data_IF_818348795869
#
_entry.id   IF_818348795869
#
_cell.length_a   1.000
_cell.length_b   1.000
_cell.length_c   1.000
_cell.angle_alpha   90.00
_cell.angle_beta   90.00
_cell.angle_gamma   90.00
#
_symmetry.space_group_name_H-M   'P 1'
#
loop_
_entity.id
_entity.type
_entity.pdbx_description
1 polymer ?
#
# COMPACT_ATOMS: atom_id res chain seq x y z
N UNK A 1 26.14 15.14 4.10
CA UNK A 1 26.53 13.85 3.93
C UNK A 1 28.06 13.66 4.64
N UNK A 2 27.65 13.87 6.37
CA UNK A 2 28.69 13.84 7.13
C UNK A 2 28.89 11.76 6.84
N UNK A 3 30.17 12.11 7.37
CA UNK A 3 31.26 10.87 7.16
C UNK A 3 30.49 9.70 7.72
N UNK A 4 29.16 8.77 7.32
CA UNK A 4 28.46 7.77 7.88
C UNK A 4 29.78 6.73 8.21
N UNK A 5 29.76 6.33 9.20
CA UNK A 5 30.60 5.28 9.74
C UNK A 5 30.40 3.85 9.06
N UNK A 6 31.13 2.77 9.15
CA UNK A 6 30.81 1.36 8.29
C UNK A 6 29.71 0.89 9.12
N UNK A 7 30.23 0.85 10.38
CA UNK A 7 28.72 0.59 11.55
C UNK A 7 27.03 0.71 11.40
N UNK A 8 27.05 2.26 10.92
CA UNK A 8 25.41 3.18 10.27
C UNK A 8 25.32 2.42 8.98
N UNK A 9 26.24 2.46 8.28
CA UNK A 9 25.90 1.46 6.20
C UNK A 9 25.49 0.05 7.18
N UNK A 10 26.21 -0.50 7.60
CA UNK A 10 26.09 -1.97 7.77
C UNK A 10 24.14 -2.25 8.98
N UNK A 11 23.80 -1.22 9.32
CA UNK A 11 22.83 -0.99 10.33
C UNK A 11 21.94 -1.24 9.63
N UNK A 12 22.06 0.14 8.76
CA UNK A 12 20.86 0.51 7.51
C UNK A 12 20.73 -0.62 6.37
N UNK A 13 21.46 -1.65 5.85
CA UNK A 13 21.45 -2.32 4.99
C UNK A 13 20.96 -3.32 5.67
N UNK A 14 20.94 -4.06 6.81
CA UNK A 14 20.06 -4.85 8.01
C UNK A 14 18.97 -4.41 8.28
N UNK A 15 18.83 -3.89 8.42
CA UNK A 15 17.17 -2.80 8.70
C UNK A 15 16.35 -2.90 7.82
N UNK A 16 17.09 -2.47 5.95
CA UNK A 16 16.39 -2.33 4.65
C UNK A 16 16.41 -3.92 4.51
N UNK A 17 17.25 -4.78 4.53
CA UNK A 17 17.25 -5.99 3.91
C UNK A 17 15.67 -6.95 4.91
N UNK A 18 16.24 -6.68 5.98
CA UNK A 18 14.78 -7.70 6.88
C UNK A 18 13.88 -6.70 6.54
N UNK A 19 13.40 -5.31 6.52
CA UNK A 19 11.91 -5.26 6.43
C UNK A 19 11.59 -4.90 4.83
N UNK A 20 12.48 -5.53 3.47
CA UNK A 20 12.26 -5.86 2.72
C UNK A 20 11.83 -7.08 2.16
N UNK A 21 12.30 -8.26 2.87
CA UNK A 21 12.14 -9.42 3.35
C UNK A 21 10.71 -10.21 3.73
N UNK A 22 10.58 -8.78 5.22
CA UNK A 22 9.22 -8.73 5.80
C UNK A 22 8.34 -8.55 4.81
N UNK A 23 8.35 -7.04 4.15
CA UNK A 23 7.17 -6.56 3.40
C UNK A 23 6.94 -7.45 1.98
N UNK A 24 7.86 -7.89 1.71
CA UNK A 24 7.66 -8.69 0.61
C UNK A 24 6.83 -10.22 1.01
N UNK A 25 7.40 -10.89 1.63
CA UNK A 25 6.60 -11.91 2.62
C UNK A 25 5.41 -11.87 2.33
N UNK A 26 4.98 -10.37 3.21
CA UNK A 26 3.34 -9.85 3.65
C UNK A 26 2.95 -9.45 2.55
N UNK A 27 3.13 -9.00 1.56
CA UNK A 27 3.01 -9.02 0.18
C UNK A 27 2.54 -9.93 -0.38
N UNK A 28 3.27 -11.05 -0.59
CA UNK A 28 2.95 -12.17 -1.21
C UNK A 28 1.85 -13.14 -0.14
N UNK A 29 1.91 -12.78 1.22
CA UNK A 29 0.89 -13.53 1.70
C UNK A 29 -0.59 -12.83 2.06
N UNK A 30 -0.57 -11.56 1.95
CA UNK A 30 -1.78 -10.25 2.45
C UNK A 30 -1.97 -9.66 1.51
N UNK A 31 -0.98 -9.35 0.02
CA UNK A 31 -1.73 -8.93 -1.20
C UNK A 31 -1.95 -7.05 -0.62
N UNK A 32 -0.98 -6.62 0.88
CA UNK A 32 -0.89 -5.66 1.29
C UNK A 32 0.32 -4.34 0.49
N UNK A 33 1.26 -4.92 -0.24
CA UNK A 33 1.97 -4.29 -1.04
C UNK A 33 3.51 -4.46 0.05
N UNK A 34 3.30 -4.20 1.29
CA UNK A 34 4.38 -4.18 2.06
C UNK A 34 4.50 -3.03 2.67
N UNK A 35 3.80 -1.60 2.07
CA UNK A 35 4.19 -0.45 2.50
C UNK A 35 4.31 0.18 3.96
N UNK A 36 3.00 -0.60 4.88
CA UNK A 36 3.27 -0.74 6.10
C UNK A 36 4.38 -1.01 6.85
N UNK A 37 5.64 -1.57 6.21
CA UNK A 37 6.49 -1.94 6.87
C UNK A 37 7.48 -1.22 6.21
N UNK A 38 7.57 -0.92 4.72
CA UNK A 38 8.84 -0.19 4.15
C UNK A 38 8.91 1.57 4.57
N UNK A 39 7.11 2.08 4.57
CA UNK A 39 7.42 3.35 4.86
C UNK A 39 8.31 4.10 6.06
N UNK A 40 8.09 3.23 7.29
CA UNK A 40 8.13 3.70 8.66
C UNK A 40 9.92 3.02 8.57
N UNK A 41 10.32 2.01 7.91
CA UNK A 41 11.69 1.26 7.61
C UNK A 41 12.62 2.62 7.06
N UNK A 42 11.75 2.85 5.75
CA UNK A 42 12.54 3.79 4.88
C UNK A 42 12.41 5.58 5.82
N UNK A 43 11.95 6.02 6.39
CA UNK A 43 11.59 7.06 7.10
C UNK A 43 12.72 7.08 8.09
N UNK A 44 12.81 6.12 9.03
CA UNK A 44 14.00 5.66 9.53
C UNK A 44 15.56 5.65 8.67
N UNK A 45 15.66 5.02 8.06
CA UNK A 45 16.92 5.17 7.16
C UNK A 45 17.31 6.71 6.81
N UNK A 46 16.05 7.66 5.89
CA UNK A 46 15.95 8.65 5.46
C UNK A 46 16.59 9.37 6.63
N UNK A 47 16.82 8.95 8.29
CA UNK A 47 16.91 9.73 9.50
C UNK A 47 18.14 9.87 9.38
N UNK A 48 18.62 8.62 9.81
CA UNK A 48 19.98 8.39 9.91
C UNK A 48 20.95 8.80 8.65
N UNK A 49 20.63 8.86 7.26
CA UNK A 49 21.20 9.60 6.47
C UNK A 49 21.01 11.06 6.01
N UNK A 50 20.25 11.71 7.60
CA UNK A 50 20.58 13.08 7.61
C UNK A 50 19.86 13.70 6.15
N UNK A 51 18.64 13.33 5.58
CA UNK A 51 17.68 13.85 4.80
C UNK A 51 16.73 14.85 6.07
N UNK A 52 16.81 16.01 5.08
CA UNK A 52 15.54 17.03 5.52
C UNK A 52 14.75 16.43 6.09
N UNK A 53 13.84 17.10 7.34
CA UNK A 53 12.56 16.73 7.77
C UNK A 53 11.62 17.17 7.15
N UNK A 54 11.67 18.48 6.11
CA UNK A 54 10.89 18.41 5.19
C UNK A 54 10.35 17.43 4.41
N UNK A 55 11.19 16.82 3.99
CA UNK A 55 10.88 15.94 2.43
C UNK A 55 10.79 14.28 2.82
N UNK A 56 11.52 14.17 4.26
CA UNK A 56 11.62 12.79 4.66
C UNK A 56 10.49 12.10 4.47
N UNK A 57 9.11 12.15 4.91
CA UNK A 57 8.46 11.28 4.50
C UNK A 57 7.67 11.21 3.58
N UNK A 58 7.85 12.42 2.16
CA UNK A 58 7.53 12.19 0.93
C UNK A 58 8.25 11.29 0.57
N UNK A 59 9.68 10.94 0.53
CA UNK A 59 10.33 10.37 0.12
C UNK A 59 10.14 8.89 0.39
N UNK A 60 9.76 8.43 1.98
CA UNK A 60 9.19 7.23 2.13
C UNK A 60 8.08 6.37 1.39
N UNK A 61 7.33 7.65 1.64
CA UNK A 61 5.41 7.15 0.86
C UNK A 61 6.10 6.86 -0.46
N UNK A 62 6.90 8.10 -1.24
CA UNK A 62 7.23 7.49 -2.78
C UNK A 62 8.17 6.72 -3.12
N UNK A 63 9.09 6.43 -2.52
CA UNK A 63 10.38 4.77 -2.71
C UNK A 63 9.17 4.18 -1.95
N UNK A 64 8.64 3.72 -1.08
CA UNK A 64 7.55 2.67 -1.16
C UNK A 64 6.77 2.27 -2.17
N UNK A 65 5.73 3.42 -2.39
CA UNK A 65 5.23 2.84 -3.76
C UNK A 65 5.94 2.13 -5.33
N UNK A 66 7.19 3.01 -5.22
CA UNK A 66 8.25 2.37 -6.28
C UNK A 66 8.54 0.52 -6.35
N UNK A 67 8.79 0.56 -4.45
CA UNK A 67 8.90 -0.86 -4.70
C UNK A 67 7.78 -1.80 -4.39
N UNK A 68 6.76 -0.97 -4.32
CA UNK A 68 5.43 -1.74 -4.24
C UNK A 68 4.89 -2.09 -5.74
N UNK A 69 5.52 -1.97 -6.60
CA UNK A 69 5.77 -2.17 -8.39
C UNK A 69 6.33 -3.32 -8.17
N UNK A 70 7.50 -3.92 -8.29
CA UNK A 70 7.88 -5.16 -8.74
C UNK A 70 6.95 -6.32 -7.55
N UNK A 71 7.13 -6.12 -6.26
CA UNK A 71 6.39 -6.90 -5.36
C UNK A 71 4.61 -7.47 -6.01
N UNK A 72 4.07 -5.67 -6.18
CA UNK A 72 2.44 -6.16 -6.85
C UNK A 72 2.73 -7.33 -7.93
N UNK A 73 3.65 -7.01 -9.22
CA UNK A 73 3.72 -7.91 -10.22
C UNK A 73 3.58 -9.15 -10.05
N UNK A 74 4.66 -9.87 -9.18
CA UNK A 74 4.91 -10.98 -8.81
C UNK A 74 3.86 -11.85 -8.08
N UNK A 75 3.79 -11.09 -6.86
CA UNK A 75 2.46 -11.06 -6.00
C UNK A 75 0.89 -11.32 -7.19
N UNK A 76 0.56 -10.28 -7.84
CA UNK A 76 -0.17 -10.97 -9.53
C UNK A 76 -0.23 -11.66 -10.04
N UNK A 77 1.13 -11.94 -10.26
CA UNK A 77 1.21 -13.19 -11.15
C UNK A 77 1.46 -14.56 -10.34
N UNK A 78 1.68 -14.28 -9.24
CA UNK A 78 1.48 -15.93 -8.41
C UNK A 78 -0.29 -15.97 -8.06
N UNK A 79 -0.96 -15.17 -7.72
CA UNK A 79 -2.19 -15.44 -7.49
C UNK A 79 -2.87 -15.75 -8.56
N UNK A 80 -2.32 -15.49 -10.23
CA UNK A 80 -3.06 -15.35 -11.13
C UNK A 80 -2.80 -16.92 -11.78
N UNK A 81 -1.86 -17.66 -11.64
CA UNK A 81 -1.88 -18.90 -11.22
C UNK A 81 -2.28 -20.11 -10.74
N UNK A 82 -3.03 -19.49 -9.67
CA UNK A 82 -4.58 -20.02 -8.99
C UNK A 82 -5.51 -19.22 -8.87
N UNK A 83 -5.87 -19.04 -9.83
CA UNK A 83 -7.38 -18.54 -10.63
C UNK A 83 -8.06 -17.50 -8.90
N UNK A 84 -6.68 -16.99 -8.66
CA UNK A 84 -7.65 -15.98 -7.28
C UNK A 84 -7.20 -14.46 -7.68
N UNK A 85 -7.23 -14.30 -8.92
CA UNK A 85 -7.73 -13.00 -9.42
C UNK A 85 -8.77 -12.48 -10.28
N UNK A 86 -9.18 -11.40 -9.34
CA UNK A 86 -10.69 -11.26 -10.66
C UNK A 86 -10.70 -9.73 -11.30
N UNK A 87 -10.06 -10.14 -12.07
CA UNK A 87 -9.93 -8.96 -13.32
C UNK A 87 -11.19 -8.32 -13.56
N UNK A 88 -12.33 -8.69 -13.63
CA UNK A 88 -13.44 -8.15 -13.89
C UNK A 88 -13.59 -6.80 -12.63
N UNK A 89 -13.27 -7.27 -11.31
CA UNK A 89 -12.91 -6.16 -10.04
C UNK A 89 -12.22 -5.49 -10.27
N UNK A 90 -11.51 -5.78 -10.83
CA UNK A 90 -10.00 -4.44 -10.46
C UNK A 90 -10.32 -3.84 -12.56
N UNK A 91 -10.84 -4.50 -13.21
CA UNK A 91 -11.46 -3.27 -14.62
C UNK A 91 -12.21 -2.41 -13.93
N UNK A 92 -13.32 -2.87 -13.07
CA UNK A 92 -14.60 -1.84 -12.34
C UNK A 92 -13.83 -0.64 -11.42
N UNK A 93 -13.39 -1.95 -10.59
CA UNK A 93 -12.47 -0.48 -9.75
C UNK A 93 -11.56 0.19 -10.25
N UNK A 94 -10.63 -0.02 -11.10
CA UNK A 94 -9.19 0.32 -11.61
C UNK A 94 -9.49 1.89 -11.85
N UNK A 95 -10.58 2.40 -12.88
CA UNK A 95 -10.54 3.53 -13.08
C UNK A 95 -10.99 4.69 -11.97
N UNK A 96 -11.49 4.53 -11.07
CA UNK A 96 -12.00 5.08 -9.94
C UNK A 96 -11.00 4.71 -8.61
N UNK A 97 -10.35 4.08 -8.42
CA UNK A 97 -9.01 3.61 -7.93
C UNK A 97 -7.68 5.20 -8.61
N UNK A 98 -7.37 4.97 -9.66
CA UNK A 98 -6.58 6.42 -10.42
C UNK A 98 -7.08 7.22 -10.21
N UNK A 99 -8.52 8.12 -10.39
CA UNK A 99 -8.92 9.09 -10.23
C UNK A 99 -8.93 9.55 -8.81
N UNK A 100 -8.70 8.57 -7.50
CA UNK A 100 -8.92 8.56 -6.44
C UNK A 100 -6.47 8.60 -5.84
N UNK A 101 -6.40 7.99 -6.36
CA UNK A 101 -4.68 7.91 -6.45
C UNK A 101 -3.89 9.34 -7.12
N UNK A 102 -4.79 9.47 -8.31
CA UNK A 102 -4.45 11.16 -8.57
C UNK A 102 -4.58 12.21 -7.52
N UNK A 103 -5.95 12.11 -7.12
CA UNK A 103 -5.83 12.84 -5.76
C UNK A 103 -5.15 12.97 -4.58
N UNK A 104 -5.04 11.73 -4.26
CA UNK A 104 -4.47 11.27 -2.95
C UNK A 104 -3.23 11.21 -3.23
N UNK A 105 -1.88 11.61 -4.16
CA UNK A 105 -1.00 11.94 -4.81
C UNK A 105 -1.14 13.79 -4.69
N UNK A 106 -2.01 14.15 -4.77
CA UNK A 106 -2.27 15.85 -4.89
C UNK A 106 -1.91 16.55 -3.66
N UNK A 107 -2.81 15.38 -3.14
CA UNK A 107 -2.67 15.96 -1.46
C UNK A 107 -1.51 15.26 -0.83
N UNK A 108 -0.95 14.35 -1.15
CA UNK A 108 0.52 13.97 -0.13
C UNK A 108 1.59 14.68 -0.86
N UNK A 109 1.69 15.35 -1.83
CA UNK A 109 2.53 16.38 -2.25
C UNK A 109 2.57 17.39 -1.68
N UNK A 110 1.44 18.06 -1.00
CA UNK A 110 0.54 19.11 -0.78
C UNK A 110 0.87 19.76 0.32
N UNK A 111 0.97 18.27 1.46
CA UNK A 111 1.13 17.83 3.20
C UNK A 111 2.33 18.69 3.23
N UNK A 112 2.05 19.21 4.69
CA UNK A 112 3.49 19.00 5.51
C UNK A 112 3.88 17.01 5.91
N UNK A 113 4.82 17.67 6.05
CA UNK A 113 5.81 15.87 6.54
C UNK A 113 5.13 16.24 7.77
N UNK A 114 4.67 16.51 8.85
CA UNK A 114 4.30 16.25 10.44
C UNK A 114 3.29 16.40 9.75
N UNK A 115 2.09 16.92 9.19
CA UNK A 115 0.78 16.16 8.70
C UNK A 115 0.79 14.44 7.95
N UNK A 116 1.68 14.82 7.30
CA UNK A 116 1.55 13.13 6.86
C UNK A 116 2.25 12.21 7.53
N UNK A 117 2.89 12.15 8.38
CA UNK A 117 3.20 11.10 9.54
C UNK A 117 2.14 10.99 10.40
N UNK A 118 1.71 12.17 10.73
CA UNK A 118 0.38 12.07 11.54
C UNK A 118 -1.12 11.18 11.06
N UNK A 119 -1.26 11.58 9.57
CA UNK A 119 -1.77 10.63 8.73
C UNK A 119 -1.82 9.35 8.77
N UNK A 120 -0.08 8.78 7.96
CA UNK A 120 -0.37 7.51 7.84
C UNK A 120 0.10 6.65 9.63
N UNK A 121 0.41 7.33 10.85
CA UNK A 121 0.19 6.89 11.81
C UNK A 121 -1.01 6.70 12.42
N UNK A 122 -2.33 7.19 11.87
CA UNK A 122 -3.46 7.24 12.65
C UNK A 122 -3.78 6.03 11.66
N UNK A 123 -3.87 6.11 10.34
CA UNK A 123 -4.89 5.33 9.28
C UNK A 123 -3.62 3.92 9.60
N UNK A 124 -2.36 3.53 9.69
CA UNK A 124 -1.43 2.62 10.06
C UNK A 124 -2.14 1.70 10.85
N UNK A 125 -2.58 2.23 12.46
CA UNK A 125 -3.06 1.55 13.70
C UNK A 125 -4.21 1.62 13.65
N UNK A 126 -5.58 2.32 12.80
CA UNK A 126 -6.95 1.70 12.69
C UNK A 126 -6.40 0.37 11.76
N UNK A 127 -5.76 0.39 10.69
CA UNK A 127 -5.74 -1.17 9.66
C UNK A 127 -5.14 -2.34 10.50
N UNK A 128 -4.24 -2.00 11.57
CA UNK A 128 -3.88 -2.77 12.53
C UNK A 128 -5.06 -3.27 13.47
N UNK A 129 -5.92 -2.43 13.90
CA UNK A 129 -6.79 -2.48 15.03
C UNK A 129 -7.42 -3.72 14.09
N UNK A 130 -7.80 -3.18 12.89
CA UNK A 130 -8.85 -4.10 11.70
C UNK A 130 -8.82 -5.36 11.53
N UNK A 131 -7.46 -5.62 11.44
CA UNK A 131 -7.02 -7.10 10.73
C UNK A 131 -7.14 -7.69 12.54
N UNK A 132 -6.95 -7.02 13.81
CA UNK A 132 -6.95 -8.09 14.97
C UNK A 132 -8.42 -8.07 15.28
N UNK A 133 -9.20 -7.02 15.09
CA UNK A 133 -10.64 -7.49 15.80
C UNK A 133 -11.65 -8.04 14.68
N UNK A 134 -11.61 -7.60 12.91
CA UNK A 134 -11.82 -8.12 12.16
C UNK A 134 -12.10 -9.65 11.53
N UNK A 135 -11.33 -10.28 12.28
CA UNK A 135 -10.52 -11.52 11.89
C UNK A 135 -11.69 -12.80 12.10
N UNK A 136 -12.63 -12.31 12.76
CA UNK A 136 -14.06 -13.48 12.16
C UNK A 136 -15.77 -13.17 12.46
N UNK A 137 -16.05 -14.27 11.64
CA UNK A 137 -17.30 -14.36 10.86
C UNK A 137 -17.12 -13.41 9.72
N UNK A 138 -17.42 -14.08 8.56
CA UNK A 138 -18.50 -13.48 7.46
C UNK A 138 -18.62 -14.29 6.41
N UNK A 139 -20.12 -14.65 6.09
CA UNK A 139 -20.53 -15.29 5.24
C UNK A 139 -19.94 -16.10 4.22
N UNK A 140 -20.63 -17.33 4.25
CA UNK A 140 -20.12 -18.05 2.80
C UNK A 140 -21.44 -17.35 2.28
N UNK A 141 -20.94 -16.81 1.19
CA UNK A 141 -21.65 -16.32 -0.20
C UNK A 141 -21.13 -15.22 -0.72
N UNK A 142 -20.78 -14.77 -1.69
CA UNK A 142 -20.48 -13.31 -2.46
C UNK A 142 -21.80 -12.48 -2.77
N UNK A 143 -21.69 -11.47 -1.47
CA UNK A 143 -23.14 -10.66 -1.89
C UNK A 143 -22.56 -9.62 -3.45
N UNK A 144 -23.14 -9.64 -4.44
CA UNK A 144 -23.36 -8.34 -5.43
C UNK A 144 -22.94 -7.51 -5.00
N UNK A 145 -21.69 -6.59 -5.03
CA UNK A 145 -21.63 -5.09 -4.89
C UNK A 145 -22.16 -4.22 -5.62
N UNK A 146 -22.94 -3.68 -5.21
CA UNK A 146 -23.79 -2.66 -6.16
C UNK A 146 -22.53 -1.56 -6.90
N UNK A 147 -22.64 -0.98 -8.07
CA UNK A 147 -21.91 -0.01 -8.77
C UNK A 147 -21.27 1.31 -8.24
N UNK A 148 -22.52 1.74 -7.09
CA UNK A 148 -22.10 2.77 -6.41
C UNK A 148 -21.08 2.31 -5.00
N UNK A 149 -21.35 1.67 -4.84
CA UNK A 149 -20.11 1.21 -3.39
C UNK A 149 -19.07 1.11 -4.53
N UNK A 150 -18.85 0.19 -5.18
CA UNK A 150 -17.54 0.19 -5.71
C UNK A 150 -17.04 1.32 -6.35
N UNK A 151 -17.87 2.13 -6.83
CA UNK A 151 -17.13 3.11 -7.18
C UNK A 151 -16.37 4.33 -6.09
N UNK A 152 -17.51 4.37 -5.11
CA UNK A 152 -16.72 5.41 -4.02
C UNK A 152 -15.69 4.70 -3.46
N UNK A 153 -16.00 3.66 -3.18
CA UNK A 153 -14.70 2.90 -2.34
C UNK A 153 -13.55 2.67 -3.12
N UNK A 154 -13.66 2.58 -4.87
CA UNK A 154 -12.22 2.67 -5.33
C UNK A 154 -11.85 4.03 -5.39
N UNK A 155 -12.59 5.34 -5.28
CA UNK A 155 -12.03 6.59 -4.96
C UNK A 155 -11.15 6.40 -3.72
N UNK A 156 -12.28 6.24 -2.71
CA UNK A 156 -11.43 6.30 -0.91
C UNK A 156 -10.22 5.26 -1.18
N UNK A 157 -10.11 4.07 -1.58
CA UNK A 157 -8.80 3.21 -1.52
C UNK A 157 -8.19 3.81 -2.28
N UNK A 158 -8.08 4.24 -3.77
CA UNK A 158 -6.72 5.25 -4.54
C UNK A 158 -6.66 6.83 -3.36
N UNK A 159 -7.33 7.03 -3.04
CA UNK A 159 -7.22 8.02 -2.36
C UNK A 159 -6.40 7.94 -0.71
N UNK A 160 -6.89 7.09 -0.39
CA UNK A 160 -5.44 7.23 1.11
C UNK A 160 -4.89 6.40 0.93
N UNK A 161 -4.71 5.45 0.47
CA UNK A 161 -3.24 4.16 -0.39
C UNK A 161 -2.05 4.91 -0.80
N UNK A 162 -2.52 5.86 -1.35
CA UNK A 162 -1.06 7.12 -1.84
C UNK A 162 -0.47 7.75 -0.63
N UNK A 163 -0.96 8.49 -0.15
CA UNK A 163 -0.38 9.27 1.41
C UNK A 163 -0.24 8.15 2.53
N UNK A 164 -0.78 6.88 2.33
CA UNK A 164 -0.10 5.95 3.24
C UNK A 164 1.38 5.21 2.71
N UNK A 165 1.36 5.28 1.47
CA UNK A 165 2.64 4.39 1.05
C UNK A 165 2.39 3.05 0.73
N UNK A 166 0.94 2.45 0.96
CA UNK A 166 0.71 1.27 0.90
C UNK A 166 0.04 0.79 -0.98
N UNK A 167 -0.01 -0.78 -0.86
CA UNK A 167 -0.68 -0.96 -2.18
C UNK A 167 -1.99 -0.96 -2.06
N UNK A 168 -2.65 -2.05 -2.34
CA UNK A 168 -4.18 -2.57 -2.78
C UNK A 168 -4.59 -3.34 -1.11
N UNK A 169 -3.79 -4.11 -0.82
CA UNK A 169 -4.36 -4.68 -0.39
C UNK A 169 -4.37 -4.62 1.43
N UNK A 170 -4.07 -3.43 2.18
CA UNK A 170 -4.42 -3.38 3.49
C UNK A 170 -6.05 -2.46 3.20
N UNK A 171 -6.49 -2.18 2.57
CA UNK A 171 -7.66 -1.65 2.19
C UNK A 171 -8.56 -2.31 1.35
N UNK A 172 -8.35 -3.12 0.00
CA UNK A 172 -9.22 -3.89 -0.87
C UNK A 172 -9.62 -4.99 -0.08
N UNK A 173 -8.71 -5.95 0.56
CA UNK A 173 -8.73 -7.27 0.78
C UNK A 173 -9.68 -6.92 1.85
N UNK A 174 -9.53 -5.93 2.93
CA UNK A 174 -10.47 -6.32 4.00
C UNK A 174 -12.14 -5.59 3.41
N UNK A 175 -11.99 -4.53 2.56
CA UNK A 175 -13.21 -3.95 1.59
C UNK A 175 -13.67 -5.43 1.24
N UNK A 176 -13.15 -6.16 0.42
CA UNK A 176 -13.90 -7.80 -0.66
C UNK A 176 -13.97 -8.31 0.67
N UNK A 177 -13.33 -8.07 1.70
CA UNK A 177 -13.64 -9.63 2.95
C UNK A 177 -15.17 -8.97 3.03
N UNK A 178 -15.33 -7.62 3.58
CA UNK A 178 -16.59 -7.17 4.30
C UNK A 178 -17.96 -7.90 3.06
N UNK A 179 -17.76 -8.22 2.07
CA UNK A 179 -18.76 -8.22 0.96
C UNK A 179 -18.71 -10.08 0.98
N UNK A 180 -18.08 -10.75 1.52
CA UNK A 180 -17.78 -12.07 1.52
C UNK A 180 -17.42 -12.75 0.28
N UNK A 181 -16.41 -12.31 -0.16
CA UNK A 181 -14.91 -12.78 -0.83
C UNK A 181 -14.49 -13.47 -0.31
N UNK A 182 -13.97 -14.50 -0.92
CA UNK A 182 -13.20 -15.46 -0.50
C UNK A 182 -11.44 -14.88 -0.15
N UNK A 183 -11.04 -15.10 0.74
CA UNK A 183 -9.73 -14.86 1.28
C UNK A 183 -8.70 -14.87 0.04
N UNK A 184 -8.48 -15.85 -0.90
CA UNK A 184 -7.22 -15.72 -1.88
C UNK A 184 -7.38 -15.15 -3.08
N UNK A 185 -9.05 -15.12 -3.46
CA UNK A 185 -9.58 -14.17 -4.19
C UNK A 185 -9.47 -12.52 -4.02
N UNK A 186 -9.40 -12.25 -2.60
CA UNK A 186 -9.13 -11.12 -2.43
C UNK A 186 -7.78 -10.39 -1.64
N UNK A 187 -7.22 -11.42 -1.80
CA UNK A 187 -5.96 -10.94 -1.62
C UNK A 187 -5.35 -10.86 -3.28
N UNK A 188 -5.45 -12.00 -3.99
CA UNK A 188 -5.11 -11.69 -5.40
C UNK A 188 -5.41 -10.35 -6.39
N UNK A 189 -6.75 -9.89 -6.58
CA UNK A 189 -7.49 -8.84 -6.84
C UNK A 189 -6.90 -7.70 -6.01
N UNK A 190 -6.97 -7.83 -4.65
CA UNK A 190 -5.88 -6.57 -3.96
C UNK A 190 -4.44 -6.58 -4.31
N UNK A 191 -3.74 -7.38 -5.41
CA UNK A 191 -2.39 -7.31 -5.25
C UNK A 191 -2.08 -6.90 -6.54
N UNK A 192 -2.99 -7.10 -7.42
CA UNK A 192 -3.54 -6.12 -8.95
C UNK A 192 -3.73 -5.14 -8.85
N UNK A 193 -4.63 -4.49 -7.82
CA UNK A 193 -5.11 -3.03 -7.87
C UNK A 193 -3.74 -2.21 -6.70
N UNK A 194 -2.95 -3.02 -6.24
CA UNK A 194 -2.04 -2.49 -5.49
C UNK A 194 -0.81 -2.15 -6.60
N UNK A 195 -0.62 -3.00 -7.97
CA UNK A 195 0.34 -2.82 -8.90
C UNK A 195 -0.61 -1.31 -9.60
N UNK A 196 -1.91 -1.31 -9.18
CA UNK A 196 -2.53 0.22 -10.55
C UNK A 196 -2.05 1.50 -9.35
N UNK A 197 -2.05 1.30 -8.50
CA UNK A 197 -2.54 2.29 -6.95
C UNK A 197 -0.52 2.59 -7.20
N UNK A 198 0.36 1.83 -7.24
CA UNK A 198 1.75 1.81 -6.79
C UNK A 198 2.23 2.84 -8.39
N UNK A 199 1.66 1.88 -9.13
CA UNK A 199 2.45 2.60 -10.91
C UNK A 199 2.12 4.02 -10.96
N UNK A 200 0.85 4.19 -10.88
CA UNK A 200 0.31 5.62 -11.26
C UNK A 200 0.55 6.75 -9.57
N UNK A 201 0.44 5.55 -8.77
CA UNK A 201 0.98 6.94 -7.87
C UNK A 201 2.55 6.95 -7.71
N UNK A 202 3.36 6.06 -7.73
CA UNK A 202 5.05 6.68 -8.18
C UNK A 202 4.88 7.62 -9.51
N UNK A 203 4.76 7.80 -10.20
CA UNK A 203 4.33 8.73 -11.55
C UNK A 203 3.76 9.80 -10.61
N UNK A 204 3.14 9.98 -10.30
CA UNK A 204 2.01 10.89 -9.76
C UNK A 204 2.71 11.75 -8.91
N UNK A 205 3.52 11.33 -7.87
CA UNK A 205 4.32 12.08 -6.75
C UNK A 205 6.03 12.11 -7.53
N UNK A 206 6.01 11.38 -8.70
CA UNK A 206 7.57 12.14 -9.50
C UNK A 206 7.04 13.44 -10.20
N UNK A 207 5.64 13.54 -10.00
CA UNK A 207 5.49 14.91 -11.12
C UNK A 207 4.80 15.95 -11.02
N UNK A 208 4.35 15.57 -9.61
CA UNK A 208 3.63 16.43 -8.68
C UNK A 208 5.06 17.56 -7.95
#
# INVERSE_FOLDING_TARGET
>A
MENLNYGDIINLLAVLAISAAVAGFMAGLLGVGGGIIMVPALYYAFTVLDFDIVTRMHLSVGTSLAIIIPTSIISTKTHMEHDAVDFKMVKSFGIFILLGVIAGAFLAVNLKTPTLVLFFSIFSFMVGLFFIFLREKLVENPKTISDIVKNISGIIIGFISVPLGIGGGSLMVPFMRTFGYDIRKSIGTAAAVGFLISLSGTITMIAG
#
